data_IF_544509386549
#
_entry.id   IF_544509386549
#
_cell.length_a   1.000
_cell.length_b   1.000
_cell.length_c   1.000
_cell.angle_alpha   90.00
_cell.angle_beta   90.00
_cell.angle_gamma   90.00
#
_symmetry.space_group_name_H-M   'P 1'
#
loop_
_entity.id
_entity.type
_entity.pdbx_description
1 polymer ?
#
# COMPACT_ATOMS: atom_id res chain seq x y z
N UNK A 1 -21.13 -14.90 18.68
CA UNK A 1 -20.13 -15.31 18.30
C UNK A 1 -19.12 -13.93 17.73
N UNK A 2 -17.86 -12.97 18.10
CA UNK A 2 -17.43 -12.35 17.51
C UNK A 2 -16.74 -13.44 16.31
N UNK A 3 -16.84 -12.64 14.51
CA UNK A 3 -15.95 -13.44 14.06
C UNK A 3 -14.51 -12.64 14.28
N UNK A 4 -13.81 -13.49 14.27
CA UNK A 4 -12.44 -12.31 14.47
C UNK A 4 -12.01 -12.39 13.08
N UNK A 5 -11.40 -11.55 12.38
CA UNK A 5 -10.87 -11.32 11.39
C UNK A 5 -10.06 -12.44 11.15
N UNK A 6 -9.78 -13.52 10.42
CA UNK A 6 -9.35 -14.49 10.26
C UNK A 6 -8.15 -13.99 9.46
N UNK A 7 -6.89 -14.61 9.83
CA UNK A 7 -5.39 -13.74 9.25
C UNK A 7 -5.70 -14.02 7.13
N UNK A 8 -6.20 -15.15 7.48
CA UNK A 8 -6.68 -15.36 5.14
C UNK A 8 -7.09 -14.43 4.99
N UNK A 9 -8.13 -13.55 5.77
CA UNK A 9 -8.39 -11.82 5.40
C UNK A 9 -7.22 -11.08 5.01
N UNK A 10 -6.19 -11.00 5.81
CA UNK A 10 -5.09 -10.15 5.66
C UNK A 10 -3.81 -10.76 5.00
N UNK A 11 -3.91 -11.84 4.42
CA UNK A 11 -2.86 -12.55 3.35
C UNK A 11 -2.55 -11.86 2.50
N UNK A 12 -3.04 -11.19 1.42
CA UNK A 12 -3.21 -10.48 0.67
C UNK A 12 -2.23 -9.62 0.63
N UNK A 13 -2.60 -8.41 1.94
CA UNK A 13 -2.26 -7.59 2.43
C UNK A 13 -0.74 -7.85 2.99
N UNK A 14 -0.20 -8.83 3.63
CA UNK A 14 0.80 -9.77 4.06
C UNK A 14 1.67 -10.39 2.78
N UNK A 15 1.31 -10.42 2.16
CA UNK A 15 2.37 -10.83 0.09
C UNK A 15 2.63 -9.84 0.41
N UNK A 16 1.74 -8.93 0.05
CA UNK A 16 2.43 -7.37 -1.01
C UNK A 16 3.65 -7.09 0.66
N UNK A 17 3.59 -6.90 1.70
CA UNK A 17 4.89 -6.63 2.77
C UNK A 17 5.70 -7.51 2.33
N UNK A 18 5.56 -8.76 2.10
CA UNK A 18 6.70 -9.45 1.94
C UNK A 18 7.56 -9.51 0.82
N UNK A 19 6.78 -9.97 -0.04
CA UNK A 19 7.48 -9.96 -1.96
C UNK A 19 8.00 -8.42 -1.83
N UNK A 20 7.28 -7.11 -1.21
CA UNK A 20 8.40 -5.59 -1.18
C UNK A 20 9.75 -5.73 -0.54
N UNK A 21 9.36 -6.35 0.95
CA UNK A 21 10.52 -6.44 1.15
C UNK A 21 11.58 -7.26 1.40
N UNK A 22 11.55 -8.53 0.38
CA UNK A 22 12.40 -9.45 -0.35
C UNK A 22 12.90 -8.58 -1.37
N UNK A 23 12.53 -7.75 -1.96
CA UNK A 23 13.42 -6.65 -3.15
C UNK A 23 14.01 -5.87 -2.43
N UNK A 24 13.69 -5.64 -1.63
CA UNK A 24 14.69 -4.91 -1.05
C UNK A 24 15.67 -5.35 -0.09
N UNK A 25 15.62 -6.55 0.94
CA UNK A 25 16.76 -7.65 1.16
C UNK A 25 17.56 -8.23 0.14
N UNK A 26 17.22 -8.33 -0.98
CA UNK A 26 17.79 -9.06 -1.65
C UNK A 26 19.47 -7.60 -2.43
N UNK A 27 18.36 -6.64 -2.37
CA UNK A 27 20.15 -5.45 -2.43
C UNK A 27 20.33 -4.88 -1.14
N UNK A 28 20.07 -5.07 -0.37
CA UNK A 28 20.65 -4.45 1.07
C UNK A 28 21.74 -5.97 1.36
N UNK A 29 21.67 -6.80 1.28
CA UNK A 29 22.43 -7.69 1.47
C UNK A 29 23.17 -7.99 3.21
N UNK A 30 22.57 -8.86 3.44
CA UNK A 30 23.06 -9.13 5.30
C UNK A 30 22.27 -8.53 6.11
N UNK A 31 21.27 -7.84 5.85
CA UNK A 31 20.57 -7.11 7.28
C UNK A 31 20.18 -7.69 7.47
N UNK A 32 20.58 -8.44 8.68
CA UNK A 32 19.98 -9.20 9.66
C UNK A 32 18.41 -9.21 10.20
N UNK A 33 17.95 -7.47 10.81
CA UNK A 33 16.85 -7.32 11.41
C UNK A 33 15.61 -7.65 10.40
N UNK A 34 16.01 -7.08 8.81
CA UNK A 34 15.04 -7.44 7.92
C UNK A 34 14.72 -9.12 8.02
N UNK A 35 15.87 -9.77 7.75
CA UNK A 35 15.80 -11.03 7.16
C UNK A 35 14.96 -11.73 8.91
N UNK A 36 15.16 -11.58 9.54
CA UNK A 36 14.77 -12.21 10.86
C UNK A 36 12.89 -11.83 10.79
N UNK A 37 12.62 -10.30 10.14
CA UNK A 37 11.68 -9.72 9.78
C UNK A 37 10.34 -10.49 8.83
N UNK A 38 11.25 -10.96 7.86
CA UNK A 38 10.79 -11.35 6.80
C UNK A 38 10.47 -12.92 7.55
N UNK A 39 11.39 -13.21 7.64
CA UNK A 39 11.13 -15.08 8.39
C UNK A 39 10.16 -15.48 9.33
N UNK A 40 9.73 -14.15 10.26
CA UNK A 40 8.30 -14.35 11.14
C UNK A 40 7.45 -13.82 10.12
N UNK A 41 7.48 -12.78 9.27
CA UNK A 41 5.66 -12.69 8.70
C UNK A 41 5.89 -13.80 7.85
N UNK A 42 6.49 -14.78 7.17
CA UNK A 42 6.56 -16.03 6.39
C UNK A 42 5.62 -17.29 7.27
N UNK A 43 6.09 -17.05 8.79
CA UNK A 43 5.40 -18.20 9.63
C UNK A 43 4.60 -17.72 10.10
N UNK A 44 4.03 -16.01 10.94
CA UNK A 44 2.95 -15.27 11.22
C UNK A 44 1.37 -16.27 11.29
N UNK A 45 0.94 -16.83 12.18
CA UNK A 45 -0.60 -17.37 12.70
C UNK A 45 -1.39 -16.52 12.90
N UNK A 46 -0.65 -15.81 13.85
CA UNK A 46 -1.30 -14.96 14.78
C UNK A 46 -1.91 -13.73 14.59
N UNK A 47 -2.94 -12.63 14.65
CA UNK A 47 -3.29 -11.08 14.35
C UNK A 47 -2.77 -10.93 15.41
N UNK A 48 -2.33 -10.71 16.94
CA UNK A 48 -1.31 -10.15 17.30
C UNK A 48 -0.20 -10.28 16.88
N UNK A 49 0.36 -11.49 17.21
CA UNK A 49 1.87 -11.66 16.42
C UNK A 49 2.43 -10.63 14.87
N UNK A 50 1.62 -10.63 14.57
CA UNK A 50 1.32 -9.56 13.18
C UNK A 50 1.37 -8.25 13.58
N UNK A 51 0.70 -8.07 14.84
CA UNK A 51 1.09 -6.66 14.65
C UNK A 51 2.55 -6.30 15.30
N UNK A 52 2.90 -7.18 16.49
CA UNK A 52 3.90 -6.88 16.88
C UNK A 52 5.19 -6.74 16.21
N UNK A 53 5.45 -8.09 14.80
CA UNK A 53 6.13 -8.12 13.71
C UNK A 53 6.43 -6.38 12.74
N UNK A 54 4.87 -6.32 12.33
CA UNK A 54 4.56 -5.44 11.93
C UNK A 54 5.57 -3.18 12.65
N UNK A 55 5.17 -3.42 13.63
CA UNK A 55 5.59 -2.40 14.48
C UNK A 55 7.14 -3.07 14.88
N UNK A 56 7.89 -3.86 14.98
CA UNK A 56 9.44 -4.23 14.69
C UNK A 56 9.56 -3.50 13.51
N UNK A 57 9.00 -4.09 12.22
CA UNK A 57 9.43 -3.70 10.97
C UNK A 57 9.19 -1.80 10.93
N UNK A 58 7.92 -1.12 11.31
CA UNK A 58 8.32 0.17 11.37
C UNK A 58 9.12 0.67 12.37
N UNK A 59 9.70 0.29 13.50
CA UNK A 59 11.03 1.15 13.91
C UNK A 59 12.20 1.18 13.33
N UNK A 60 12.42 0.50 12.54
CA UNK A 60 13.88 0.58 11.72
C UNK A 60 13.48 1.00 10.15
N UNK A 61 12.44 1.46 9.80
CA UNK A 61 12.16 1.59 8.61
C UNK A 61 12.82 2.77 7.90
N UNK A 62 13.74 3.60 8.82
CA UNK A 62 14.08 4.72 8.36
C UNK A 62 15.29 4.49 7.99
N UNK A 63 16.29 3.48 8.51
CA UNK A 63 17.28 2.96 9.03
C UNK A 63 17.19 2.13 7.27
N UNK A 64 16.72 1.22 6.91
CA UNK A 64 16.32 1.09 5.55
C UNK A 64 16.10 1.57 4.44
N UNK A 65 15.64 2.77 4.95
CA UNK A 65 15.68 3.82 3.91
C UNK A 65 17.21 4.41 3.73
N UNK A 66 17.69 4.89 4.32
CA UNK A 66 19.00 5.57 4.85
C UNK A 66 20.17 4.50 3.77
N UNK A 67 19.94 3.13 3.98
CA UNK A 67 20.86 2.22 3.74
C UNK A 67 20.74 2.28 2.17
N UNK A 68 19.43 2.47 2.03
CA UNK A 68 19.42 2.22 0.46
C UNK A 68 20.18 3.14 -0.38
N UNK A 69 19.24 4.85 0.18
CA UNK A 69 19.79 5.84 -0.48
C UNK A 69 21.50 5.56 -0.28
N UNK A 70 22.04 5.06 0.48
CA UNK A 70 23.82 5.44 0.52
C UNK A 70 24.11 4.01 -0.63
N UNK A 71 23.63 2.91 -1.20
CA UNK A 71 23.76 2.31 -2.23
C UNK A 71 23.76 2.81 -3.85
N UNK A 72 23.47 3.92 -3.92
CA UNK A 72 23.50 4.99 -4.93
C UNK A 72 23.58 4.09 -6.20
N UNK A 73 22.43 3.26 -6.12
CA UNK A 73 22.44 2.39 -7.16
C UNK A 73 21.27 2.88 -8.34
N UNK A 74 21.68 1.66 -9.78
CA UNK A 74 20.09 2.53 -10.62
C UNK A 74 18.98 2.38 -10.29
N UNK A 75 18.40 1.62 -9.37
CA UNK A 75 17.27 1.00 -9.06
C UNK A 75 17.22 1.01 -7.75
N UNK A 76 17.89 2.85 -6.83
CA UNK A 76 17.31 3.19 -5.73
C UNK A 76 15.68 3.20 -5.70
N UNK A 77 15.17 4.23 -6.75
CA UNK A 77 14.07 4.68 -6.83
C UNK A 77 12.87 3.32 -6.92
N UNK A 78 13.06 2.35 -7.64
CA UNK A 78 12.29 1.00 -6.88
C UNK A 78 12.42 0.04 -5.60
N UNK A 79 14.16 0.38 -5.07
CA UNK A 79 13.92 -0.15 -3.82
C UNK A 79 12.84 0.86 -2.79
N UNK A 80 13.00 1.69 -3.04
CA UNK A 80 12.46 3.31 -2.20
C UNK A 80 11.21 2.98 -2.39
N UNK A 81 10.49 2.57 -3.40
CA UNK A 81 9.21 1.97 -3.90
C UNK A 81 8.52 0.91 -2.86
N UNK A 82 9.31 -0.02 -2.92
CA UNK A 82 9.12 -1.51 -2.55
C UNK A 82 9.10 -0.87 -0.89
N UNK A 83 10.34 -0.52 -0.07
CA UNK A 83 10.04 -0.03 1.29
C UNK A 83 8.38 0.32 1.35
N UNK A 84 8.68 1.27 0.58
CA UNK A 84 7.33 2.37 1.01
C UNK A 84 6.03 2.05 0.76
N UNK A 85 5.99 0.81 0.01
CA UNK A 85 4.88 -0.10 -0.41
C UNK A 85 4.07 -0.74 1.01
N UNK A 86 5.23 -1.74 1.41
CA UNK A 86 5.61 -2.37 2.53
C UNK A 86 5.52 -1.66 4.05
N UNK A 87 5.82 -0.11 3.79
CA UNK A 87 5.59 0.51 4.95
C UNK A 87 3.78 0.95 5.13
N UNK A 88 3.35 1.29 3.87
CA UNK A 88 1.86 1.65 3.66
C UNK A 88 1.11 0.65 4.23
N UNK A 89 1.56 -0.56 3.62
CA UNK A 89 0.63 -1.80 3.61
C UNK A 89 0.70 -1.91 5.10
N UNK A 90 1.02 -1.98 6.16
CA UNK A 90 1.79 -2.50 7.42
C UNK A 90 0.97 -1.17 8.17
N UNK A 91 0.85 0.00 7.83
CA UNK A 91 0.08 0.98 8.25
C UNK A 91 -1.17 0.67 7.85
N UNK A 92 -1.82 0.43 7.28
CA UNK A 92 -3.38 -0.21 6.67
C UNK A 92 -3.55 -1.40 7.43
N UNK A 93 -2.77 -2.01 7.83
CA UNK A 93 -3.37 -3.41 8.54
C UNK A 93 -3.35 -3.04 9.96
N UNK A 94 -2.85 -1.99 10.62
CA UNK A 94 -3.37 -1.35 11.69
C UNK A 94 -4.93 -1.45 12.27
N UNK A 95 -5.54 -2.50 13.25
CA UNK A 95 -6.33 -2.26 14.17
C UNK A 95 -6.98 -1.37 13.70
N UNK A 96 -6.72 0.18 13.99
CA UNK A 96 -7.16 1.22 14.01
C UNK A 96 -7.58 2.48 12.69
N UNK A 97 -6.91 1.03 11.06
CA UNK A 97 -7.16 1.90 10.14
C UNK A 97 -8.01 1.30 9.29
N UNK A 98 -8.32 1.93 8.41
CA UNK A 98 -9.53 1.99 7.51
C UNK A 98 -10.14 0.34 6.87
N UNK A 99 -8.93 -0.56 6.89
CA UNK A 99 -9.57 -1.82 6.41
C UNK A 99 -9.67 -2.43 7.82
N UNK A 100 -9.39 -2.14 8.62
CA UNK A 100 -9.61 -3.36 9.95
C UNK A 100 -11.33 -2.27 10.13
N UNK A 101 -11.29 -1.15 10.32
CA UNK A 101 -12.29 -0.32 11.07
C UNK A 101 -13.67 -0.64 10.04
N UNK A 102 -13.47 -0.93 8.77
CA UNK A 102 -14.44 -0.84 7.49
C UNK A 102 -14.96 -2.55 7.61
N UNK A 103 -14.28 -3.53 8.09
CA UNK A 103 -14.43 -4.73 8.78
C UNK A 103 -15.35 -4.98 9.80
N UNK A 104 -15.56 -4.21 11.19
CA UNK A 104 -16.14 -4.05 11.93
C UNK A 104 -17.52 -3.49 11.85
N UNK A 105 -17.61 -2.79 10.70
CA UNK A 105 -18.80 -1.89 10.29
C UNK A 105 -19.47 -3.10 9.29
N UNK A 106 -18.67 -3.60 8.72
CA UNK A 106 -19.32 -4.72 8.10
C UNK A 106 -20.02 -5.80 8.83
N UNK A 107 -19.53 -6.21 10.09
CA UNK A 107 -20.26 -7.12 10.38
C UNK A 107 -21.53 -6.68 11.60
N UNK A 108 -21.30 -5.38 11.79
CA UNK A 108 -22.30 -4.38 12.27
C UNK A 108 -23.76 -4.43 11.34
N UNK A 109 -23.22 -4.32 9.65
CA UNK A 109 -24.70 -4.36 8.92
C UNK A 109 -24.87 -5.85 8.53
N UNK A 110 -24.00 -7.03 8.52
CA UNK A 110 -24.57 -8.01 8.20
C UNK A 110 -25.68 -8.64 8.91
N UNK A 111 -25.91 -8.11 10.35
CA UNK A 111 -27.28 -8.38 10.89
C UNK A 111 -28.10 -7.99 10.09
N UNK A 112 -28.02 -6.83 9.44
CA UNK A 112 -28.75 -5.82 8.73
C UNK A 112 -29.65 -6.65 7.11
N UNK A 113 -28.77 -7.66 6.57
CA UNK A 113 -29.18 -8.19 5.61
C UNK A 113 -28.54 -7.95 4.31
N UNK A 114 -27.88 -6.80 4.32
CA UNK A 114 -27.25 -5.98 3.23
C UNK A 114 -25.53 -6.56 2.60
N UNK A 115 -25.19 -7.47 3.69
CA UNK A 115 -23.80 -8.01 3.17
C UNK A 115 -24.08 -9.39 2.93
N UNK A 116 -23.51 -9.84 1.72
CA UNK A 116 -22.98 -11.80 1.79
C UNK A 116 -21.48 -11.92 1.23
N UNK A 117 -21.29 -12.84 1.62
CA UNK A 117 -20.04 -12.85 1.64
C UNK A 117 -19.52 -12.80 -0.44
N UNK A 118 -20.39 -13.02 -1.28
CA UNK A 118 -20.21 -12.58 -2.79
C UNK A 118 -20.17 -11.35 -2.87
N UNK A 119 -20.45 -10.09 -2.08
CA UNK A 119 -20.11 -8.59 -2.00
C UNK A 119 -19.68 -7.93 -1.33
N UNK A 120 -19.14 -8.63 -0.64
CA UNK A 120 -17.74 -8.26 0.56
C UNK A 120 -16.26 -7.41 -0.18
N UNK A 121 -16.17 -8.12 -1.52
CA UNK A 121 -15.14 -7.92 -2.04
C UNK A 121 -15.20 -6.21 -2.91
N UNK A 122 -16.49 -6.17 -3.74
CA UNK A 122 -17.09 -4.91 -4.24
C UNK A 122 -17.26 -3.98 -3.43
N UNK A 123 -17.74 -4.38 -2.05
CA UNK A 123 -18.08 -3.68 -0.92
C UNK A 123 -16.02 -2.49 -0.67
N UNK A 124 -15.47 -3.64 -0.09
CA UNK A 124 -14.06 -3.33 -0.38
C UNK A 124 -13.25 -2.03 -0.90
N UNK A 125 -13.58 -2.75 -2.59
CA UNK A 125 -12.84 -2.51 -3.67
C UNK A 125 -13.89 -0.39 -4.01
N UNK A 126 -15.02 -0.11 -3.77
CA UNK A 126 -15.63 0.65 -3.37
C UNK A 126 -14.58 1.90 -2.31
N UNK A 127 -15.07 1.03 -1.35
CA UNK A 127 -14.01 1.93 0.08
C UNK A 127 -12.55 2.36 -0.45
N UNK A 128 -11.62 1.56 -0.90
CA UNK A 128 -10.54 1.42 -1.14
C UNK A 128 -10.10 2.70 -2.78
N UNK A 129 -10.76 2.76 -3.55
CA UNK A 129 -11.33 3.76 -4.41
C UNK A 129 -11.60 4.88 -3.67
N UNK A 130 -12.38 5.28 -2.60
CA UNK A 130 -12.39 6.41 -1.86
C UNK A 130 -11.57 7.02 -1.36
N UNK A 131 -10.78 5.77 -0.54
CA UNK A 131 -9.31 6.27 0.17
C UNK A 131 -8.18 6.67 -0.70
N UNK A 132 -8.13 5.53 -2.00
CA UNK A 132 -7.44 6.44 -2.77
C UNK A 132 -7.41 7.95 -3.54
N UNK A 133 -8.62 8.25 -3.75
CA UNK A 133 -9.01 9.68 -4.27
C UNK A 133 -8.80 10.55 -2.99
N UNK A 134 -9.42 9.79 -1.76
CA UNK A 134 -8.88 11.13 -0.22
C UNK A 134 -7.10 11.38 -0.39
N UNK A 135 -6.21 10.29 -1.00
CA UNK A 135 -4.96 10.55 -0.63
C UNK A 135 -4.52 11.08 -2.05
N UNK A 136 -5.15 10.64 -2.97
CA UNK A 136 -5.00 12.19 -4.47
C UNK A 136 -5.35 13.22 -4.01
N UNK A 137 -6.48 13.31 -3.34
CA UNK A 137 -6.98 15.07 -3.18
C UNK A 137 -6.48 15.75 -2.12
N UNK A 138 -5.20 15.07 -1.02
CA UNK A 138 -4.80 15.74 -0.09
C UNK A 138 -3.50 15.89 -0.73
N UNK A 139 -2.57 15.21 -1.29
CA UNK A 139 -1.62 14.86 -2.09
C UNK A 139 -1.84 16.75 -3.26
N UNK A 140 -3.09 16.77 -4.23
CA UNK A 140 -2.98 17.76 -5.11
C UNK A 140 -2.88 19.04 -3.87
N UNK A 141 -3.55 19.23 -2.87
CA UNK A 141 -3.02 20.35 -1.86
C UNK A 141 -1.85 20.57 -1.16
N UNK A 142 -1.51 19.25 -0.53
CA UNK A 142 0.45 19.11 -0.36
C UNK A 142 1.69 19.99 -1.30
N UNK A 143 0.68 19.69 -2.55
CA UNK A 143 1.50 19.52 -3.67
C UNK A 143 1.88 20.60 -4.92
N UNK A 144 0.33 21.64 -4.15
CA UNK A 144 0.33 22.92 -5.14
C UNK A 144 1.35 23.72 -5.22
N UNK A 145 2.59 23.38 -3.95
CA UNK A 145 3.72 24.19 -4.02
C UNK A 145 4.96 23.78 -4.61
N UNK A 146 4.86 22.71 -4.73
CA UNK A 146 6.36 22.06 -5.35
C UNK A 146 6.13 21.63 -6.69
N UNK A 147 4.78 21.88 -7.87
CA UNK A 147 4.76 21.83 -9.06
C UNK A 147 3.84 22.77 -9.28
N UNK A 148 4.02 23.53 -10.97
CA UNK A 148 2.90 24.79 -10.75
C UNK A 148 1.62 23.58 -11.50
N UNK A 149 0.32 24.25 -11.66
CA UNK A 149 -0.66 23.76 -11.91
C UNK A 149 -0.64 23.33 -13.26
N UNK A 150 0.57 23.76 -14.63
CA UNK A 150 0.69 23.47 -15.67
C UNK A 150 1.30 22.37 -16.03
N UNK A 151 2.44 21.64 -14.48
CA UNK A 151 2.87 20.79 -14.86
C UNK A 151 2.31 19.51 -14.99
N UNK A 152 2.58 18.41 -15.74
CA UNK A 152 1.69 16.84 -16.54
C UNK A 152 1.60 16.55 -15.50
N UNK A 153 2.01 16.21 -14.06
CA UNK A 153 2.00 15.82 -12.83
C UNK A 153 0.95 16.22 -12.06
N UNK A 154 0.78 17.50 -12.61
CA UNK A 154 -0.22 18.08 -11.48
C UNK A 154 -1.61 17.95 -11.91
N UNK A 155 -1.73 17.64 -13.12
CA UNK A 155 -2.75 17.35 -13.94
C UNK A 155 -3.31 16.03 -14.26
N UNK A 156 -2.36 15.12 -14.26
CA UNK A 156 -2.65 13.56 -13.98
C UNK A 156 -3.04 13.24 -12.59
N UNK A 157 -2.43 13.98 -11.04
CA UNK A 157 -2.85 13.77 -10.17
C UNK A 157 -4.37 14.13 -9.65
N UNK A 158 -5.09 15.89 -10.42
CA UNK A 158 -6.13 16.06 -10.29
C UNK A 158 -7.09 15.29 -10.79
N UNK A 159 -6.95 14.51 -12.40
CA UNK A 159 -7.54 13.53 -13.20
C UNK A 159 -7.68 12.20 -11.76
N UNK A 160 -6.68 12.11 -11.95
CA UNK A 160 -7.19 10.51 -10.53
C UNK A 160 -7.48 11.25 -9.41
N UNK A 161 -7.52 12.39 -8.85
CA UNK A 161 -8.47 12.46 -7.71
C UNK A 161 -9.99 12.75 -7.52
N UNK A 162 -10.51 12.44 -8.93
CA UNK A 162 -12.28 12.67 -8.88
C UNK A 162 -12.59 11.33 -9.72
N UNK A 163 -11.28 9.84 -10.07
CA UNK A 163 -11.71 9.18 -10.71
C UNK A 163 -12.39 7.98 -9.78
N UNK A 164 -13.81 7.27 -10.68
CA UNK A 164 -13.95 6.13 -10.29
C UNK A 164 -14.06 4.78 -10.42
N UNK A 165 -12.96 4.73 -11.06
CA UNK A 165 -12.62 3.42 -11.74
C UNK A 165 -10.95 2.67 -11.47
N UNK A 166 -11.07 1.52 -10.48
CA UNK A 166 -9.64 1.44 -10.46
C UNK A 166 -8.93 0.68 -11.42
N UNK A 167 -9.12 1.18 -12.51
CA UNK A 167 -8.36 0.85 -13.77
C UNK A 167 -7.42 1.68 -14.27
N UNK A 168 -8.79 3.10 -13.99
CA UNK A 168 -8.04 4.57 -14.61
C UNK A 168 -7.38 4.81 -13.43
N UNK A 169 -7.59 4.50 -12.00
CA UNK A 169 -6.57 4.47 -10.84
C UNK A 169 -5.49 4.49 -10.95
N UNK A 170 -5.38 2.88 -11.18
CA UNK A 170 -3.91 2.31 -11.79
C UNK A 170 -3.40 2.83 -12.67
N UNK A 171 -3.79 3.01 -13.62
CA UNK A 171 -3.03 3.35 -15.02
C UNK A 171 -2.73 5.20 -14.59
N UNK A 172 -3.21 5.85 -13.97
CA UNK A 172 -3.20 7.02 -13.10
C UNK A 172 -1.50 7.05 -12.73
N UNK A 173 -1.91 6.07 -11.41
CA UNK A 173 -0.66 5.24 -10.14
C UNK A 173 0.55 5.36 -10.87
N UNK A 174 0.45 4.30 -12.12
CA UNK A 174 1.59 4.21 -13.16
C UNK A 174 2.44 5.34 -13.97
N UNK A 175 1.23 5.97 -13.99
CA UNK A 175 1.98 7.37 -15.04
C UNK A 175 2.52 8.73 -14.04
N UNK A 176 2.41 8.82 -12.63
CA UNK A 176 2.31 9.85 -11.21
C UNK A 176 3.71 9.15 -11.25
N UNK A 177 4.15 8.01 -10.63
CA UNK A 177 5.07 7.29 -10.34
C UNK A 177 6.66 7.81 -11.07
N UNK A 178 5.94 7.06 -12.55
CA UNK A 178 6.89 7.22 -13.87
C UNK A 178 7.25 8.77 -13.91
N UNK A 179 6.43 9.73 -13.89
CA UNK A 179 7.15 11.03 -14.09
C UNK A 179 7.73 11.48 -13.04
N UNK A 180 7.51 11.26 -11.98
CA UNK A 180 8.08 11.60 -10.65
C UNK A 180 9.61 10.67 -10.58
N UNK A 181 9.98 9.35 -11.19
CA UNK A 181 10.90 9.08 -11.36
C UNK A 181 11.85 9.83 -12.17
N UNK A 182 11.65 10.43 -13.38
CA UNK A 182 12.36 11.28 -14.24
C UNK A 182 12.60 12.64 -13.90
N UNK A 183 11.52 12.83 -12.99
CA UNK A 183 11.58 14.39 -12.90
C UNK A 183 12.79 14.97 -11.65
N UNK A 184 13.54 15.81 -12.29
CA UNK A 184 15.25 16.22 -11.80
C UNK A 184 14.90 17.90 -11.14
N UNK A 185 13.69 18.50 -11.16
CA UNK A 185 13.62 19.51 -10.53
C UNK A 185 13.05 19.68 -9.41
N UNK A 186 12.44 18.79 -8.80
CA UNK A 186 12.13 18.39 -7.51
C UNK A 186 13.35 17.65 -6.59
N UNK A 187 13.42 18.41 -5.72
CA UNK A 187 14.78 18.04 -4.75
C UNK A 187 13.87 16.15 -3.75
N UNK A 188 15.40 15.76 -4.07
CA UNK A 188 15.31 14.02 -3.18
C UNK A 188 13.88 13.96 -2.08
N UNK A 189 14.25 15.04 -1.16
CA UNK A 189 13.13 14.87 0.03
C UNK A 189 12.06 15.11 -0.48
N UNK A 190 11.60 16.08 -0.98
CA UNK A 190 9.90 16.53 -1.59
C UNK A 190 9.41 14.75 -2.61
N UNK A 191 10.74 14.66 -3.24
CA UNK A 191 10.26 13.43 -4.32
C UNK A 191 9.91 12.15 -3.69
N UNK A 192 10.45 12.27 -2.60
CA UNK A 192 10.15 10.77 -1.78
C UNK A 192 9.30 11.12 -0.60
N UNK A 193 8.87 12.08 -0.34
CA UNK A 193 7.65 12.72 0.29
C UNK A 193 6.29 12.51 -0.94
N UNK A 194 6.55 12.65 -1.79
CA UNK A 194 5.33 12.90 -2.86
C UNK A 194 5.32 11.05 -3.41
N UNK A 195 6.76 10.34 -3.51
CA UNK A 195 6.44 8.98 -3.34
C UNK A 195 6.01 8.23 -2.70
N UNK A 196 5.85 8.68 -1.28
CA UNK A 196 5.29 8.11 -0.14
C UNK A 196 3.49 7.84 -0.26
N UNK A 197 2.91 9.10 -1.05
CA UNK A 197 1.90 8.88 -1.20
C UNK A 197 1.61 8.13 -1.90
N UNK A 198 1.82 8.74 -3.33
CA UNK A 198 1.77 7.47 -4.40
C UNK A 198 1.95 6.05 -3.99
N UNK A 199 2.93 5.74 -3.35
CA UNK A 199 2.95 4.19 -3.04
C UNK A 199 2.05 3.55 -2.02
N UNK A 200 1.36 4.57 -1.54
CA UNK A 200 0.38 4.69 -0.35
C UNK A 200 -1.18 3.75 -1.46
N UNK A 201 -1.07 4.79 -1.98
CA UNK A 201 -2.39 4.60 -3.09
C UNK A 201 -2.23 3.28 -3.98
N UNK A 202 -0.74 3.19 -4.89
CA UNK A 202 -0.60 1.66 -5.48
C UNK A 202 -0.73 0.65 -4.80
N UNK A 203 -0.30 0.52 -2.85
CA UNK A 203 -0.42 -0.42 -2.14
C UNK A 203 -2.20 -0.91 -2.22
N UNK A 204 -2.74 0.19 -1.95
CA UNK A 204 -3.70 -0.40 -2.09
C UNK A 204 -4.90 -1.08 -3.55
N UNK A 205 -4.51 -0.27 -4.07
CA UNK A 205 -4.82 -1.26 -5.99
C UNK A 205 -3.93 -2.07 -6.04
N UNK A 206 -2.71 -2.71 -5.48
CA UNK A 206 -2.29 -3.76 -5.21
C UNK A 206 -3.13 -5.05 -4.35
N UNK A 207 -3.61 -4.47 -3.56
CA UNK A 207 -4.28 -5.29 -2.08
C UNK A 207 -5.74 -5.50 -3.23
N UNK A 208 -6.31 -4.95 -3.87
CA UNK A 208 -7.47 -5.28 -4.79
C UNK A 208 -7.63 -6.33 -6.07
N UNK A 209 -6.07 -5.70 -6.31
CA UNK A 209 -5.82 -6.88 -7.25
C UNK A 209 -5.27 -8.23 -7.30
N UNK A 210 -4.88 -8.18 -6.20
CA UNK A 210 -4.93 -9.51 -5.77
C UNK A 210 -5.91 -10.45 -4.78
N UNK A 211 -6.68 -9.66 -4.46
CA UNK A 211 -7.73 -10.59 -3.88
C UNK A 211 -8.89 -10.37 -5.25
N UNK A 212 -8.51 -9.97 -6.05
CA UNK A 212 -9.82 -10.75 -7.30
C UNK A 212 -8.48 -12.08 -7.88
N UNK A 213 -7.65 -11.92 -7.93
CA UNK A 213 -6.87 -13.26 -8.12
C UNK A 213 -7.16 -14.46 -7.23
N UNK A 214 -7.22 -14.19 -5.92
CA UNK A 214 -7.87 -15.14 -4.64
C UNK A 214 -9.28 -15.66 -5.70
N UNK A 215 -10.28 -14.52 -5.41
CA UNK A 215 -11.59 -15.28 -6.09
C UNK A 215 -11.65 -15.94 -7.36
N UNK A 216 -10.86 -15.37 -8.40
CA UNK A 216 -10.73 -16.20 -9.56
C UNK A 216 -10.44 -17.88 -9.18
N UNK A 217 -9.25 -18.03 -8.29
CA UNK A 217 -8.75 -19.49 -7.96
C UNK A 217 -9.99 -20.21 -7.29
N UNK A 218 -10.92 -19.24 -6.00
CA UNK A 218 -12.40 -19.96 -5.49
C UNK A 218 -12.98 -20.45 -6.40
N UNK A 219 -13.32 -20.08 -7.56
CA UNK A 219 -14.01 -20.57 -8.91
C UNK A 219 -14.01 -21.49 -9.33
N UNK A 220 -12.50 -21.92 -9.44
CA UNK A 220 -12.10 -22.64 -10.39
C UNK A 220 -12.10 -24.37 -9.50
N UNK A 221 -12.59 -24.62 -8.07
CA UNK A 221 -12.80 -25.67 -7.69
C UNK A 221 -13.77 -26.24 -7.50
#
# INVERSE_FOLDING_TARGET
MKNEIEIDFLEPGLAIIISSLENVEEALKNNKELTKTLDKLNEVEEVEDLFEILNTFKSFEVELENQIRALKHKDEFELICNLQIASSMADFLKPDNFLFKFTDSIEDGAEKSLVTQENILEIYKEEIINKINIIYSESVLKFKNIFSDEVEFTKVLKIASEENNLNDLREASKILINILKIEKTVNDDNKYELLKELNASECLINLVDIWNQYEMDFEEE
#
